data_IF_349233148875
#
_entry.id   IF_349233148875
#
_cell.length_a   1.000
_cell.length_b   1.000
_cell.length_c   1.000
_cell.angle_alpha   90.00
_cell.angle_beta   90.00
_cell.angle_gamma   90.00
#
_symmetry.space_group_name_H-M   'P 1'
#
loop_
_entity.id
_entity.type
_entity.pdbx_description
1 polymer ?
#
# COMPACT_ATOMS: atom_id res chain seq x y z
N UNK A 1 9.66 -5.93 -4.69
CA UNK A 1 7.92 -6.81 -5.08
C UNK A 1 8.01 -7.77 -3.66
N UNK A 2 8.39 -8.39 -2.93
CA UNK A 2 8.29 -9.11 -1.85
C UNK A 2 7.86 -8.02 -0.26
N UNK A 3 8.11 -6.87 -0.23
CA UNK A 3 7.86 -6.37 0.76
C UNK A 3 6.47 -5.48 0.37
N UNK A 4 5.89 -5.00 -0.80
CA UNK A 4 4.47 -4.28 -1.01
C UNK A 4 3.54 -5.58 -1.09
N UNK A 5 4.28 -6.96 -1.39
CA UNK A 5 3.29 -8.51 -1.31
C UNK A 5 3.17 -8.18 0.37
N UNK A 6 3.99 -8.17 1.00
CA UNK A 6 4.04 -8.52 2.75
C UNK A 6 2.92 -7.49 3.36
N UNK A 7 3.20 -6.09 2.99
CA UNK A 7 1.99 -5.27 3.13
C UNK A 7 0.84 -5.61 2.82
N UNK A 8 0.47 -5.89 1.18
CA UNK A 8 -0.85 -6.37 0.90
C UNK A 8 -0.99 -7.18 1.87
N UNK A 9 -0.74 -8.21 2.43
CA UNK A 9 -0.92 -9.88 2.96
C UNK A 9 -1.04 -8.54 4.50
N UNK A 10 -0.48 -8.05 5.34
CA UNK A 10 -0.68 -7.25 6.47
C UNK A 10 -2.13 -6.68 6.67
N UNK A 11 -2.38 -5.98 5.45
CA UNK A 11 -3.63 -5.26 5.34
C UNK A 11 -4.88 -6.31 4.87
N UNK A 12 -4.56 -7.55 4.58
CA UNK A 12 -5.82 -8.46 4.09
C UNK A 12 -6.43 -8.11 5.18
N UNK A 13 -7.90 -8.66 5.35
CA UNK A 13 -8.97 -8.44 5.95
C UNK A 13 -9.19 -7.29 6.88
N UNK A 14 -8.62 -6.43 7.07
CA UNK A 14 -8.42 -5.18 8.25
C UNK A 14 -10.03 -4.98 8.07
N UNK A 15 -10.90 -4.23 8.64
CA UNK A 15 -11.78 -3.69 9.27
C UNK A 15 -12.29 -2.84 7.97
N UNK A 16 -13.09 -2.89 7.17
CA UNK A 16 -13.46 -2.07 5.84
C UNK A 16 -12.87 -2.21 4.78
N UNK A 17 -11.79 -3.33 4.78
CA UNK A 17 -10.82 -3.83 3.46
C UNK A 17 -11.66 -4.24 2.59
N UNK A 18 -11.41 -3.89 0.74
CA UNK A 18 -12.22 -4.69 0.14
C UNK A 18 -10.90 -5.20 -1.05
N UNK A 19 -10.01 -4.39 -1.16
CA UNK A 19 -9.27 -5.04 -2.24
C UNK A 19 -7.34 -4.59 -2.10
N UNK A 20 -6.43 -5.57 -2.09
CA UNK A 20 -5.37 -5.26 -2.87
C UNK A 20 -4.79 -5.78 -4.26
N UNK A 21 -3.92 -4.33 -4.77
CA UNK A 21 -3.63 -4.80 -6.14
C UNK A 21 -1.64 -4.50 -5.68
N UNK A 22 -1.20 -5.36 -6.53
CA UNK A 22 0.34 -4.93 -6.44
C UNK A 22 0.52 -5.19 -8.05
N UNK A 23 0.94 -4.16 -8.27
CA UNK A 23 1.24 -3.38 -10.03
C UNK A 23 2.05 -3.28 -10.71
N UNK A 24 2.24 -3.64 -11.62
CA UNK A 24 3.40 -3.39 -12.81
C UNK A 24 2.79 -2.16 -13.86
N UNK A 25 3.83 -1.38 -14.43
CA UNK A 25 3.26 -0.81 -15.33
C UNK A 25 3.77 -1.67 -16.55
N UNK A 26 3.19 -1.42 -17.91
CA UNK A 26 3.21 -1.92 -19.09
C UNK A 26 4.48 -2.02 -19.83
N UNK A 27 4.80 -0.96 -19.32
CA UNK A 27 6.37 -0.74 -19.83
C UNK A 27 7.68 -1.22 -19.01
N UNK A 28 8.62 -0.88 -19.86
CA UNK A 28 10.20 -1.55 -19.17
C UNK A 28 11.11 -0.73 -18.11
N UNK A 29 10.01 -0.27 -17.26
CA UNK A 29 10.27 0.74 -16.12
C UNK A 29 11.15 0.49 -14.97
N UNK A 30 10.38 -1.05 -15.07
CA UNK A 30 11.04 -1.64 -13.59
C UNK A 30 10.14 -1.57 -11.96
N UNK A 31 9.09 -0.50 -12.31
CA UNK A 31 8.51 -0.13 -10.90
C UNK A 31 7.29 -0.74 -10.83
N UNK A 32 6.79 -0.53 -9.62
CA UNK A 32 5.89 -1.35 -8.97
C UNK A 32 5.21 -0.33 -8.25
N UNK A 33 3.72 -0.54 -8.16
CA UNK A 33 2.89 -0.12 -7.16
C UNK A 33 1.61 -0.51 -6.57
N UNK A 34 1.17 -0.32 -5.81
CA UNK A 34 0.22 -1.00 -4.55
C UNK A 34 -0.48 -0.34 -4.31
N UNK A 35 -1.72 -0.38 -4.33
CA UNK A 35 -2.94 0.10 -4.87
C UNK A 35 -4.18 -0.52 -3.70
N UNK A 36 -4.52 -0.04 -2.66
CA UNK A 36 -5.28 -0.42 -1.20
C UNK A 36 -6.85 0.29 -1.71
N UNK A 37 -8.05 -0.46 -1.60
CA UNK A 37 -9.68 -0.38 -1.58
C UNK A 37 -9.92 -0.64 -0.12
N UNK A 38 -10.46 0.53 0.26
CA UNK A 38 -11.20 0.52 1.36
C UNK A 38 -12.65 0.87 1.28
N UNK A 39 -13.90 0.52 1.97
CA UNK A 39 -15.23 1.30 2.24
C UNK A 39 -15.22 2.65 2.63
N UNK A 40 -14.57 2.84 3.51
CA UNK A 40 -14.02 4.51 3.88
C UNK A 40 -13.09 4.78 4.23
N UNK A 41 -12.61 6.25 4.53
CA UNK A 41 -11.13 6.66 4.68
C UNK A 41 -10.89 6.51 6.40
N UNK A 42 -11.78 6.12 7.37
CA UNK A 42 -11.58 6.03 8.78
C UNK A 42 -10.71 4.66 8.64
N UNK A 43 -11.42 3.54 8.05
CA UNK A 43 -10.92 1.94 7.90
C UNK A 43 -9.49 2.34 7.12
N UNK A 44 -8.87 3.16 6.57
CA UNK A 44 -7.58 3.21 5.59
C UNK A 44 -6.94 3.91 6.44
N UNK A 45 -7.03 5.18 7.12
CA UNK A 45 -6.52 5.51 8.33
C UNK A 45 -6.39 4.79 9.12
N UNK A 46 -7.03 3.99 9.93
CA UNK A 46 -6.56 3.12 11.21
C UNK A 46 -5.88 1.92 10.92
N UNK A 47 -5.91 1.09 9.86
CA UNK A 47 -5.09 0.30 8.80
C UNK A 47 -4.00 1.15 8.65
N UNK A 48 -3.68 2.12 8.28
CA UNK A 48 -1.94 3.02 7.75
C UNK A 48 -1.39 3.19 9.25
N UNK A 49 -1.69 2.97 10.79
CA UNK A 49 -1.63 3.18 11.48
C UNK A 49 -1.30 1.83 12.50
N UNK A 50 -1.19 1.09 11.83
CA UNK A 50 -0.83 -0.90 12.65
C UNK A 50 0.26 -0.71 12.87
N UNK A 51 0.94 -1.09 14.06
CA UNK A 51 2.76 -1.67 14.11
C UNK A 51 2.84 -2.29 12.78
N UNK A 52 2.52 -3.33 12.62
CA UNK A 52 2.36 -3.93 11.14
C UNK A 52 3.13 -3.37 10.17
N UNK A 53 1.87 -2.31 9.42
CA UNK A 53 1.67 -1.53 8.55
C UNK A 53 2.98 -0.31 9.11
N UNK A 54 3.18 -0.13 9.82
CA UNK A 54 4.14 1.26 10.12
C UNK A 54 5.79 0.67 10.22
N UNK A 55 6.00 -1.21 10.99
CA UNK A 55 6.98 -1.72 10.29
C UNK A 55 7.51 -1.64 8.99
N UNK A 56 6.77 -2.18 8.51
CA UNK A 56 6.65 -2.32 7.05
C UNK A 56 7.09 -1.20 6.16
N UNK A 57 6.47 -0.26 6.56
CA UNK A 57 6.61 1.16 6.03
C UNK A 57 7.95 1.88 6.36
N UNK A 58 8.75 1.35 6.77
CA UNK A 58 9.78 1.60 7.48
C UNK A 58 10.79 0.73 7.14
N UNK A 59 10.53 0.05 6.46
CA UNK A 59 11.45 -0.85 5.73
C UNK A 59 11.19 -0.40 4.52
N UNK A 60 10.36 -0.46 4.04
CA UNK A 60 10.68 -0.24 1.95
C UNK A 60 10.86 1.54 2.25
N UNK A 61 10.94 2.58 3.03
CA UNK A 61 11.48 3.46 2.90
C UNK A 61 13.31 3.67 2.82
N UNK A 62 14.05 2.75 3.55
CA UNK A 62 15.15 2.46 3.23
C UNK A 62 15.49 2.16 1.73
N UNK A 63 14.16 1.21 1.14
CA UNK A 63 14.85 1.13 -0.76
C UNK A 63 14.08 1.68 -1.47
N UNK A 64 13.05 2.90 -1.07
CA UNK A 64 12.71 3.51 -1.92
C UNK A 64 13.19 4.69 -2.94
N UNK A 65 13.28 4.66 -3.90
CA UNK A 65 13.79 5.70 -5.16
C UNK A 65 13.18 6.97 -4.84
N UNK A 66 14.21 8.16 -4.86
CA UNK A 66 13.86 9.99 -5.01
C UNK A 66 12.67 9.41 -5.93
N UNK A 67 11.97 10.54 -5.73
CA UNK A 67 10.54 10.37 -6.50
C UNK A 67 9.35 9.98 -6.10
N UNK A 68 9.55 8.70 -5.35
CA UNK A 68 8.41 7.82 -4.92
C UNK A 68 7.03 8.83 -4.06
N UNK A 69 5.99 8.43 -4.19
CA UNK A 69 4.96 9.21 -3.79
C UNK A 69 3.65 8.34 -3.22
N UNK A 70 3.01 8.63 -2.47
CA UNK A 70 2.44 7.70 -1.37
C UNK A 70 0.76 8.90 -1.46
N UNK A 71 -0.26 8.40 -2.14
CA UNK A 71 -1.43 9.54 -2.30
C UNK A 71 -2.41 8.52 -1.71
N UNK A 72 -3.45 9.08 -0.86
CA UNK A 72 -5.52 8.68 -1.12
C UNK A 72 -5.76 9.22 -1.39
N UNK A 73 -6.45 8.30 -2.42
CA UNK A 73 -7.85 8.98 -3.25
C UNK A 73 -9.55 8.58 -3.10
N UNK A 74 -10.54 9.35 -3.35
CA UNK A 74 -11.94 9.47 -2.87
C UNK A 74 -12.64 9.35 -4.58
N UNK A 75 -13.62 8.83 -4.67
CA UNK A 75 -14.04 8.68 -5.91
C UNK A 75 -14.68 10.02 -5.75
N UNK A 76 -15.28 10.85 -7.02
CA UNK A 76 -16.22 12.16 -7.02
C UNK A 76 -17.53 11.64 -7.54
#
# INVERSE_FOLDING_TARGET
MELLEAMSAATADSPGWQANYVLRPHDDSGEVARISIYNDEASAEREAATPSVLSLRSELLLIIERGHRERAFFSV
#
